data_IF_106253159833
#
_entry.id   IF_106253159833
#
_cell.length_a   1.000
_cell.length_b   1.000
_cell.length_c   1.000
_cell.angle_alpha   90.00
_cell.angle_beta   90.00
_cell.angle_gamma   90.00
#
_symmetry.space_group_name_H-M   'P 1'
#
loop_
_entity.id
_entity.type
_entity.pdbx_description
1 polymer ?
#
# COMPACT_ATOMS: atom_id res chain seq x y z
N UNK A 1 -24.18 17.38 12.25
CA UNK A 1 -25.04 17.58 11.13
C UNK A 1 -25.03 19.05 10.58
N UNK A 2 -24.95 20.48 11.17
CA UNK A 2 -24.67 21.70 10.70
C UNK A 2 -23.28 22.44 9.47
N UNK A 3 -22.11 21.11 9.95
CA UNK A 3 -21.08 21.34 9.37
C UNK A 3 -21.10 20.39 7.73
N UNK A 4 -21.98 19.68 7.39
CA UNK A 4 -22.30 18.69 6.17
C UNK A 4 -23.22 19.76 5.07
N UNK A 5 -23.74 20.95 5.57
CA UNK A 5 -24.15 22.00 4.72
C UNK A 5 -23.60 23.44 4.21
N UNK A 6 -22.21 23.33 5.02
CA UNK A 6 -21.68 24.93 4.61
C UNK A 6 -20.57 24.11 3.05
N UNK A 7 -20.48 23.22 2.61
CA UNK A 7 -19.18 22.77 1.58
C UNK A 7 -20.29 22.34 0.46
N UNK A 8 -21.76 22.14 0.49
CA UNK A 8 -22.30 21.42 -0.75
C UNK A 8 -22.98 22.73 -1.90
N UNK A 9 -22.11 23.86 -1.80
CA UNK A 9 -22.88 24.63 -2.84
C UNK A 9 -21.73 25.40 -3.01
N UNK A 10 -20.38 25.32 -2.78
CA UNK A 10 -19.06 26.28 -3.11
C UNK A 10 -19.27 26.81 -4.66
N UNK A 11 -19.64 27.88 -4.82
CA UNK A 11 -19.89 28.79 -5.94
C UNK A 11 -18.21 28.83 -6.76
N UNK A 12 -18.01 28.16 -8.15
CA UNK A 12 -16.96 27.99 -8.55
C UNK A 12 -16.12 29.27 -8.73
N UNK A 13 -16.82 30.27 -8.42
CA UNK A 13 -16.36 31.94 -8.54
C UNK A 13 -15.61 32.11 -7.30
N UNK A 14 -16.06 31.54 -6.08
CA UNK A 14 -15.35 31.74 -4.77
C UNK A 14 -14.31 31.13 -4.84
N UNK A 15 -14.15 29.79 -5.15
CA UNK A 15 -12.88 29.04 -5.01
C UNK A 15 -11.78 30.29 -6.34
N UNK A 16 -12.12 30.42 -7.27
CA UNK A 16 -11.81 31.32 -8.48
C UNK A 16 -10.96 32.38 -7.56
N UNK A 17 -11.79 32.89 -6.95
CA UNK A 17 -11.23 34.32 -6.10
C UNK A 17 -10.32 33.58 -4.86
N UNK A 18 -10.68 32.92 -4.36
CA UNK A 18 -9.20 32.24 -3.32
C UNK A 18 -7.97 32.00 -3.93
N UNK A 19 -8.23 31.19 -5.01
CA UNK A 19 -6.93 31.06 -5.90
C UNK A 19 -5.98 32.25 -6.31
N UNK A 20 -6.46 33.32 -6.27
CA UNK A 20 -5.81 34.38 -6.32
C UNK A 20 -4.94 35.00 -5.41
N UNK A 21 -5.34 34.61 -4.11
CA UNK A 21 -3.86 34.45 -2.94
C UNK A 21 -3.31 33.53 -2.65
N UNK A 22 -3.42 31.72 -3.25
CA UNK A 22 -2.58 30.76 -3.37
C UNK A 22 -2.18 31.02 -4.64
N UNK A 23 -2.24 32.05 -5.52
CA UNK A 23 -1.05 31.56 -7.16
C UNK A 23 0.04 31.96 -6.71
N UNK A 24 0.14 33.10 -6.09
CA UNK A 24 2.01 33.65 -5.61
C UNK A 24 2.80 32.32 -5.10
N UNK A 25 2.16 31.52 -4.30
CA UNK A 25 2.66 30.05 -3.65
C UNK A 25 2.43 29.11 -4.87
N UNK A 26 2.35 29.45 -5.68
CA UNK A 26 2.05 28.02 -7.03
C UNK A 26 2.82 26.99 -6.83
N UNK A 27 4.25 27.73 -6.75
CA UNK A 27 5.18 26.38 -6.95
C UNK A 27 5.46 25.64 -6.17
N UNK A 28 5.03 26.38 -4.45
CA UNK A 28 4.89 25.44 -3.02
C UNK A 28 3.88 24.69 -3.21
N UNK A 29 2.98 24.72 -3.69
CA UNK A 29 1.33 23.94 -4.09
C UNK A 29 2.02 23.14 -4.90
N UNK A 30 2.47 22.51 -6.01
CA UNK A 30 3.00 22.11 -7.11
C UNK A 30 3.81 21.05 -6.29
N UNK A 31 4.80 21.64 -5.84
CA UNK A 31 5.90 20.63 -4.79
C UNK A 31 4.75 19.97 -3.49
N UNK A 32 4.48 20.44 -2.64
CA UNK A 32 3.21 19.91 -2.31
C UNK A 32 2.50 18.55 -2.57
N UNK A 33 2.02 19.16 -3.64
CA UNK A 33 1.29 18.16 -4.72
C UNK A 33 1.89 16.69 -5.16
N UNK A 34 3.25 17.28 -6.01
CA UNK A 34 4.08 16.40 -5.85
C UNK A 34 4.29 15.02 -5.00
N UNK A 35 4.76 15.99 -3.32
CA UNK A 35 5.19 14.95 -2.47
C UNK A 35 3.75 14.06 -1.78
N UNK A 36 2.24 14.63 -2.18
CA UNK A 36 1.39 13.70 -2.10
C UNK A 36 1.17 12.83 -2.83
N UNK A 37 1.38 12.93 -3.96
CA UNK A 37 1.45 11.61 -5.14
C UNK A 37 2.71 10.64 -4.66
N UNK A 38 3.67 11.18 -4.10
CA UNK A 38 4.95 10.09 -3.97
C UNK A 38 4.45 9.49 -2.89
N UNK A 39 4.22 10.15 -1.85
CA UNK A 39 3.95 9.49 -0.71
C UNK A 39 2.83 8.35 -0.63
N UNK A 40 1.38 8.73 -1.35
CA UNK A 40 0.53 7.88 -2.15
C UNK A 40 1.52 6.56 -2.81
N UNK A 41 2.11 6.91 -3.89
CA UNK A 41 2.88 5.99 -4.57
C UNK A 41 3.65 4.91 -3.76
N UNK A 42 4.15 5.16 -2.30
CA UNK A 42 4.93 4.77 -1.33
C UNK A 42 4.06 3.85 -0.96
N UNK A 43 2.80 4.03 -0.31
CA UNK A 43 1.58 3.48 0.72
C UNK A 43 0.86 2.49 -0.09
N UNK A 44 0.99 2.71 -1.37
CA UNK A 44 0.69 1.78 -2.19
C UNK A 44 1.58 0.44 -2.62
N UNK A 45 2.88 0.88 -2.50
CA UNK A 45 4.18 0.13 -3.17
C UNK A 45 4.14 -1.07 -1.44
N UNK A 46 4.23 -0.64 -0.26
CA UNK A 46 4.36 -1.02 0.76
C UNK A 46 3.75 -2.14 0.65
N UNK A 47 1.80 -2.94 0.75
CA UNK A 47 1.10 -3.75 0.33
C UNK A 47 1.47 -4.57 -0.42
N UNK A 48 2.07 -4.05 -1.75
CA UNK A 48 2.32 -4.90 -3.01
C UNK A 48 3.69 -5.50 -2.74
N UNK A 49 5.05 -5.18 -1.94
CA UNK A 49 6.24 -5.73 -1.62
C UNK A 49 5.62 -6.95 -0.44
N UNK A 50 4.86 -6.78 0.50
CA UNK A 50 4.80 -7.23 1.42
C UNK A 50 3.77 -8.69 0.95
N UNK A 51 2.87 -8.36 0.33
CA UNK A 51 2.13 -9.48 -0.49
C UNK A 51 2.79 -10.43 -1.21
N UNK A 52 3.86 -9.63 -2.30
CA UNK A 52 4.91 -10.49 -2.95
C UNK A 52 5.86 -11.09 -2.13
N UNK A 53 6.43 -10.57 -0.69
CA UNK A 53 7.63 -11.44 -0.07
C UNK A 53 6.79 -12.85 0.65
N UNK A 54 5.90 -12.56 1.14
CA UNK A 54 4.32 -13.44 2.24
C UNK A 54 4.41 -14.71 0.74
N UNK A 55 3.65 -14.67 -0.21
CA UNK A 55 3.69 -15.21 -1.32
C UNK A 55 4.72 -16.08 -2.04
N UNK A 56 6.00 -14.92 -1.95
CA UNK A 56 6.93 -15.52 -2.61
C UNK A 56 8.24 -16.84 -1.49
N UNK A 57 8.25 -15.47 -0.56
CA UNK A 57 9.63 -16.61 0.50
C UNK A 57 9.22 -16.94 2.04
N UNK A 58 7.65 -16.92 2.11
CA UNK A 58 6.91 -16.90 3.43
C UNK A 58 6.05 -18.20 3.30
N UNK A 59 5.30 -18.38 2.31
CA UNK A 59 4.35 -19.07 2.29
C UNK A 59 4.17 -19.75 0.78
N UNK A 60 5.62 -20.19 0.75
CA UNK A 60 5.57 -21.06 -0.32
C UNK A 60 5.70 -22.88 -0.36
N UNK A 61 4.28 -22.64 -0.17
CA UNK A 61 3.88 -24.52 -0.03
C UNK A 61 3.29 -24.51 -1.57
N UNK A 62 3.26 -25.83 -2.20
CA UNK A 62 3.11 -25.88 -3.18
C UNK A 62 2.14 -27.44 -2.51
N UNK A 63 1.14 -27.61 -4.23
CA UNK A 63 0.24 -28.46 -3.72
C UNK A 63 0.17 -29.46 -4.95
N UNK A 64 0.01 -30.93 -4.35
CA UNK A 64 0.23 -32.17 -5.33
C UNK A 64 -1.10 -32.18 -5.93
N UNK A 65 -0.96 -32.73 -7.27
CA UNK A 65 -2.62 -32.65 -7.80
C UNK A 65 -1.82 -34.31 -8.93
N UNK A 66 -3.25 -34.90 -8.93
CA UNK A 66 -3.06 -36.28 -9.62
C UNK A 66 -3.43 -35.65 -11.20
N UNK A 67 -2.59 -35.79 -12.60
CA UNK A 67 -2.88 -35.27 -13.40
C UNK A 67 -3.70 -36.08 -14.17
N UNK A 68 -4.61 -35.59 -14.58
CA UNK A 68 -5.94 -35.83 -15.51
C UNK A 68 -6.27 -34.94 -15.96
N UNK A 69 -7.45 -34.98 -17.25
CA UNK A 69 -7.65 -33.30 -17.79
C UNK A 69 -8.26 -32.33 -17.78
N UNK A 70 -9.31 -32.61 -16.27
CA UNK A 70 -9.58 -31.67 -15.58
C UNK A 70 -8.48 -31.26 -14.89
N UNK A 71 -7.73 -31.91 -14.02
CA UNK A 71 -6.58 -31.11 -13.25
C UNK A 71 -6.10 -30.17 -14.44
N UNK A 72 -5.44 -30.80 -15.54
CA UNK A 72 -4.72 -30.09 -16.99
C UNK A 72 -4.99 -28.67 -17.22
N UNK A 73 -6.71 -28.19 -17.59
CA UNK A 73 -7.62 -27.65 -17.84
C UNK A 73 -7.68 -26.37 -16.62
N UNK A 74 -8.12 -26.86 -15.45
CA UNK A 74 -8.24 -26.12 -14.50
C UNK A 74 -6.73 -25.49 -14.50
N UNK A 75 -5.36 -26.10 -13.97
CA UNK A 75 -4.23 -25.35 -13.87
C UNK A 75 -3.49 -24.88 -15.32
N UNK A 76 -4.54 -24.91 -16.59
CA UNK A 76 -3.59 -24.80 -17.25
C UNK A 76 -3.25 -22.77 -17.62
N UNK A 77 -4.01 -22.57 -16.60
CA UNK A 77 -4.14 -20.42 -16.88
C UNK A 77 -2.65 -20.79 -15.88
N UNK A 78 -2.57 -21.57 -15.15
CA UNK A 78 -1.28 -21.77 -14.06
C UNK A 78 0.18 -22.46 -15.09
N UNK A 79 0.28 -22.69 -16.13
CA UNK A 79 1.05 -23.57 -16.85
C UNK A 79 2.50 -23.02 -16.85
N UNK A 80 2.96 -21.85 -16.30
CA UNK A 80 4.18 -21.44 -15.96
C UNK A 80 4.48 -21.90 -14.99
N UNK A 81 3.90 -21.99 -13.56
CA UNK A 81 4.05 -22.21 -12.53
C UNK A 81 3.85 -23.46 -12.02
N UNK A 82 3.19 -24.61 -12.86
CA UNK A 82 3.17 -25.35 -12.29
C UNK A 82 4.72 -26.51 -12.72
N UNK A 83 4.78 -27.76 -11.74
CA UNK A 83 5.64 -28.64 -12.53
C UNK A 83 5.37 -29.88 -12.64
N UNK A 84 5.37 -30.25 -13.42
CA UNK A 84 5.01 -31.58 -13.52
C UNK A 84 5.85 -32.66 -13.72
N UNK A 85 5.54 -33.74 -13.29
CA UNK A 85 6.18 -35.10 -12.92
C UNK A 85 5.22 -36.28 -13.32
N UNK A 86 6.03 -37.29 -14.05
CA UNK A 86 4.63 -38.49 -14.15
C UNK A 86 3.34 -38.32 -14.30
N UNK A 87 2.88 -38.91 -13.05
CA UNK A 87 1.36 -38.53 -13.05
C UNK A 87 1.03 -37.87 -12.08
N UNK A 88 1.75 -36.66 -11.37
CA UNK A 88 1.25 -35.34 -10.37
C UNK A 88 1.83 -34.36 -10.83
N UNK A 89 0.90 -32.87 -10.27
CA UNK A 89 1.22 -32.06 -10.55
C UNK A 89 1.63 -30.90 -9.51
N UNK A 90 2.37 -30.14 -9.01
CA UNK A 90 2.98 -29.90 -8.18
C UNK A 90 2.44 -28.29 -8.31
N UNK A 91 1.81 -27.58 -7.93
CA UNK A 91 1.17 -25.97 -8.15
C UNK A 91 1.14 -25.26 -6.70
N UNK A 92 1.73 -23.99 -7.03
CA UNK A 92 1.91 -23.23 -5.48
C UNK A 92 0.83 -22.84 -5.05
N UNK A 93 0.43 -23.14 -3.40
CA UNK A 93 -1.14 -23.07 -3.19
C UNK A 93 -1.53 -21.99 -2.94
N UNK A 94 -1.11 -21.04 -3.54
CA UNK A 94 -1.58 -19.19 -3.23
C UNK A 94 -2.11 -18.84 -4.66
N UNK A 95 -1.91 -19.78 -6.04
CA UNK A 95 -2.38 -19.60 -7.17
C UNK A 95 -3.84 -19.57 -7.48
N UNK A 96 -4.65 -21.16 -6.61
CA UNK A 96 -6.20 -21.43 -6.72
C UNK A 96 -7.24 -20.68 -5.77
N UNK A 97 -8.10 -20.03 -6.39
CA UNK A 97 -8.86 -19.10 -6.24
C UNK A 97 -9.47 -20.63 -5.21
N UNK A 98 -10.73 -20.05 -4.41
CA UNK A 98 -11.44 -21.23 -3.50
C UNK A 98 -12.00 -21.88 -4.11
N UNK A 99 -12.52 -21.43 -4.71
CA UNK A 99 -13.87 -21.84 -6.13
C UNK A 99 -13.25 -23.48 -6.60
N UNK A 100 -11.74 -22.74 -7.14
CA UNK A 100 -11.06 -23.58 -7.97
C UNK A 100 -10.50 -25.17 -6.85
N UNK A 101 -10.17 -24.51 -5.47
CA UNK A 101 -9.66 -25.34 -4.56
C UNK A 101 -10.63 -26.35 -4.39
N UNK A 102 -11.98 -25.91 -4.02
CA UNK A 102 -13.07 -26.75 -3.69
C UNK A 102 -13.42 -28.00 -4.37
N UNK A 103 -13.49 -27.37 -5.81
CA UNK A 103 -13.50 -28.48 -6.86
C UNK A 103 -12.61 -29.26 -6.90
N UNK A 104 -11.63 -29.47 -7.08
CA UNK A 104 -10.58 -30.13 -7.52
C UNK A 104 -10.50 -31.13 -6.25
N UNK A 105 -10.81 -30.29 -4.84
CA UNK A 105 -10.53 -31.20 -3.62
C UNK A 105 -11.87 -32.21 -3.74
N UNK A 106 -13.38 -32.17 -4.16
CA UNK A 106 -14.11 -32.45 -4.09
C UNK A 106 -14.01 -33.90 -4.64
N UNK A 107 -13.92 -33.67 -6.19
CA UNK A 107 -12.74 -34.98 -6.80
C UNK A 107 -11.70 -35.57 -6.60
N UNK A 108 -11.14 -35.31 -5.43
CA UNK A 108 -9.69 -36.11 -4.97
C UNK A 108 -8.78 -36.09 -5.71
N UNK A 109 -8.67 -34.52 -6.38
CA UNK A 109 -7.59 -34.30 -7.01
C UNK A 109 -6.23 -33.73 -6.41
N UNK A 110 -6.67 -33.08 -5.52
CA UNK A 110 -5.70 -32.68 -4.35
C UNK A 110 -6.05 -33.55 -2.85
N UNK A 111 -4.62 -33.38 -2.80
CA UNK A 111 -4.26 -34.34 -1.54
C UNK A 111 -3.77 -32.95 -0.64
N UNK A 112 -4.72 -32.85 0.79
CA UNK A 112 -4.94 -31.89 1.89
C UNK A 112 -2.91 -31.88 2.18
N UNK A 113 -2.06 -32.55 2.03
CA UNK A 113 -0.63 -32.27 2.07
C UNK A 113 -0.08 -31.43 0.97
N UNK A 114 0.50 -29.83 2.13
CA UNK A 114 1.23 -29.48 1.68
C UNK A 114 2.86 -29.76 1.69
N UNK A 115 3.49 -29.02 0.27
CA UNK A 115 4.99 -29.40 0.34
C UNK A 115 5.67 -28.45 -0.40
N UNK A 116 6.99 -28.33 0.36
CA UNK A 116 7.91 -27.49 0.21
C UNK A 116 8.99 -27.62 -1.18
N UNK A 117 8.65 -27.20 -2.08
CA UNK A 117 9.61 -27.02 -3.09
C UNK A 117 11.28 -26.01 -2.67
N UNK A 118 12.71 -27.56 -2.38
CA UNK A 118 13.50 -27.21 -2.25
C UNK A 118 14.89 -27.29 -3.95
N UNK A 119 15.33 -26.18 -4.32
CA UNK A 119 16.10 -26.01 -5.62
C UNK A 119 17.07 -26.79 -4.77
N UNK A 120 17.46 -25.96 -3.85
CA UNK A 120 19.10 -26.43 -3.74
C UNK A 120 19.67 -28.34 -3.49
N UNK A 121 20.52 -28.11 -4.11
CA UNK A 121 20.99 -29.77 -4.38
C UNK A 121 22.08 -29.74 -2.48
N UNK A 122 22.76 -28.95 -2.64
CA UNK A 122 23.59 -29.38 -1.55
C UNK A 122 22.90 -29.42 0.14
N UNK A 123 21.85 -28.24 0.16
CA UNK A 123 21.45 -28.89 1.45
C UNK A 123 20.25 -29.98 1.37
N UNK A 124 19.98 -30.43 0.55
CA UNK A 124 19.21 -31.87 0.10
C UNK A 124 20.34 -33.13 0.71
N UNK A 125 21.76 -32.94 0.11
CA UNK A 125 22.76 -33.87 1.14
C UNK A 125 22.70 -34.31 2.25
N UNK A 126 22.93 -32.84 2.98
CA UNK A 126 22.45 -32.85 4.67
C UNK A 126 21.62 -33.35 5.03
N UNK A 127 20.54 -33.63 4.66
CA UNK A 127 19.08 -34.29 4.56
C UNK A 127 18.81 -35.42 4.75
N UNK A 128 19.71 -36.44 4.05
CA UNK A 128 19.32 -37.80 4.00
C UNK A 128 19.34 -38.62 5.20
N UNK A 129 19.86 -38.32 6.15
CA UNK A 129 20.41 -38.51 7.31
C UNK A 129 18.52 -39.02 7.79
N UNK A 130 17.55 -38.22 7.78
CA UNK A 130 16.25 -38.15 8.18
C UNK A 130 15.71 -38.98 7.05
N UNK A 131 15.73 -39.72 6.08
CA UNK A 131 14.95 -40.76 5.51
C UNK A 131 13.56 -40.30 5.43
N UNK A 132 13.85 -38.73 4.39
CA UNK A 132 12.68 -37.96 4.17
C UNK A 132 12.34 -38.40 2.85
N UNK A 133 10.63 -38.80 2.87
CA UNK A 133 9.93 -38.69 1.49
C UNK A 133 10.40 -38.10 0.78
N UNK A 134 10.98 -37.71 -0.12
CA UNK A 134 11.31 -36.97 -1.37
C UNK A 134 10.90 -37.42 -2.65
N UNK A 135 10.28 -36.10 -3.12
CA UNK A 135 9.96 -36.10 -4.32
C UNK A 135 10.71 -35.42 -5.22
N UNK A 136 11.56 -36.17 -5.77
CA UNK A 136 12.68 -35.33 -7.09
C UNK A 136 11.83 -35.19 -8.21
N UNK A 137 11.82 -33.83 -8.67
CA UNK A 137 11.29 -33.54 -10.23
C UNK A 137 12.38 -33.12 -10.48
N UNK A 138 12.08 -32.48 -12.03
CA UNK A 138 12.81 -31.82 -13.14
C UNK A 138 13.29 -30.53 -12.48
N UNK A 139 12.13 -29.68 -12.24
CA UNK A 139 12.84 -28.34 -11.85
C UNK A 139 12.86 -28.29 -9.76
N UNK A 140 13.00 -29.07 -9.27
CA UNK A 140 13.07 -29.33 -7.95
C UNK A 140 12.84 -30.75 -6.91
N UNK A 141 13.34 -30.10 -5.61
CA UNK A 141 12.85 -31.53 -4.83
C UNK A 141 11.97 -31.15 -4.05
N UNK A 142 10.69 -32.26 -3.57
CA UNK A 142 9.98 -31.72 -3.00
C UNK A 142 9.48 -32.28 -1.66
N UNK A 143 9.69 -31.45 -0.44
CA UNK A 143 9.52 -32.73 0.28
C UNK A 143 7.89 -32.03 1.31
N UNK A 144 7.36 -33.06 1.94
CA UNK A 144 6.13 -33.03 2.47
C UNK A 144 6.15 -32.38 3.99
N UNK A 145 5.05 -31.42 4.47
CA UNK A 145 5.49 -30.67 5.18
C UNK A 145 5.69 -31.24 7.02
N UNK A 146 4.73 -32.42 6.83
CA UNK A 146 4.46 -33.29 7.31
C UNK A 146 5.81 -34.10 8.33
N UNK A 147 6.95 -33.88 7.11
CA UNK A 147 8.44 -34.51 7.06
C UNK A 147 9.04 -33.33 8.02
N UNK A 148 8.70 -32.18 7.75
CA UNK A 148 9.71 -31.13 8.31
C UNK A 148 9.71 -30.96 9.50
N UNK A 149 9.01 -31.76 10.83
CA UNK A 149 8.63 -31.46 12.35
C UNK A 149 9.95 -32.92 12.73
N UNK A 150 10.10 -33.41 11.49
CA UNK A 150 11.64 -34.34 11.96
C UNK A 150 13.11 -33.21 11.72
N UNK A 151 13.00 -32.79 11.40
CA UNK A 151 14.07 -31.97 10.70
C UNK A 151 14.45 -30.98 11.98
N UNK A 152 15.84 -30.88 12.66
CA UNK A 152 16.19 -29.91 13.09
C UNK A 152 15.99 -28.42 12.93
N UNK A 153 15.09 -27.34 14.32
CA UNK A 153 15.01 -25.80 13.41
C UNK A 153 16.40 -25.32 12.75
N UNK A 154 17.46 -25.48 13.33
CA UNK A 154 18.53 -25.38 12.55
C UNK A 154 19.33 -25.62 11.15
N UNK A 155 18.73 -26.93 10.38
CA UNK A 155 18.61 -27.55 9.65
C UNK A 155 17.40 -26.61 8.65
N UNK A 156 16.80 -26.52 8.95
CA UNK A 156 15.39 -25.83 8.28
C UNK A 156 16.48 -24.53 7.99
N UNK A 157 16.99 -23.70 8.66
CA UNK A 157 17.65 -22.34 8.31
C UNK A 157 18.43 -22.83 7.05
N UNK A 158 19.26 -23.89 7.41
CA UNK A 158 20.26 -23.67 6.03
C UNK A 158 19.17 -23.76 4.83
N UNK A 159 18.20 -24.58 4.97
CA UNK A 159 17.31 -25.04 3.94
C UNK A 159 16.88 -23.75 3.31
N UNK A 160 16.19 -22.68 4.20
CA UNK A 160 15.71 -21.80 3.51
C UNK A 160 16.83 -20.85 3.69
N UNK A 161 17.72 -20.18 3.87
CA UNK A 161 18.34 -19.59 3.81
C UNK A 161 18.60 -18.14 2.49
N UNK A 162 18.21 -19.04 1.46
CA UNK A 162 18.03 -18.50 0.23
C UNK A 162 16.57 -17.55 0.61
N UNK A 163 15.66 -17.77 1.32
CA UNK A 163 13.95 -17.05 1.29
C UNK A 163 14.63 -15.92 1.98
N UNK A 164 15.06 -16.57 3.36
CA UNK A 164 15.55 -15.73 4.22
C UNK A 164 16.52 -14.53 4.30
N UNK A 165 17.62 -14.94 2.98
CA UNK A 165 18.31 -13.51 2.87
C UNK A 165 17.15 -12.49 1.99
N UNK A 166 16.26 -13.00 1.38
CA UNK A 166 15.29 -12.28 0.31
C UNK A 166 14.59 -11.26 1.28
N UNK A 167 13.90 -12.01 2.34
CA UNK A 167 12.87 -11.36 3.34
C UNK A 167 13.75 -10.14 4.20
N UNK A 168 14.85 -10.86 4.08
CA UNK A 168 15.64 -9.72 4.99
C UNK A 168 16.04 -8.24 3.89
N UNK A 169 16.19 -8.56 3.01
CA UNK A 169 16.38 -7.62 1.88
C UNK A 169 15.18 -6.56 1.76
N UNK A 170 14.02 -7.25 1.52
CA UNK A 170 12.54 -6.37 1.93
C UNK A 170 12.19 -6.20 2.95
N UNK A 171 12.86 -6.27 4.03
CA UNK A 171 12.28 -6.01 5.31
C UNK A 171 13.06 -4.56 5.30
N UNK A 172 14.41 -4.69 4.96
CA UNK A 172 15.47 -3.39 4.92
C UNK A 172 14.52 -2.18 4.08
N UNK A 173 14.35 -2.51 2.40
CA UNK A 173 13.86 -1.87 1.85
C UNK A 173 12.15 -1.33 2.42
N UNK A 174 11.59 -2.05 3.36
CA UNK A 174 10.30 -1.38 3.51
C UNK A 174 10.51 -0.68 4.86
N UNK A 175 11.42 -0.66 5.46
CA UNK A 175 11.83 0.00 6.55
C UNK A 175 12.60 1.42 6.06
N UNK A 176 13.02 1.18 5.03
CA UNK A 176 13.43 2.32 4.25
C UNK A 176 12.43 3.41 3.42
N UNK A 177 11.88 2.63 3.40
CA UNK A 177 10.35 3.16 2.24
C UNK A 177 9.69 3.80 3.61
N UNK A 178 9.56 3.37 4.74
CA UNK A 178 9.20 4.01 5.65
C UNK A 178 9.29 5.23 6.05
N UNK A 179 10.79 5.00 6.24
CA UNK A 179 11.74 6.71 6.46
C UNK A 179 11.71 7.76 5.08
N UNK A 180 11.80 6.95 4.41
CA UNK A 180 11.64 8.05 3.33
C UNK A 180 9.97 8.47 2.93
N UNK A 181 8.91 7.96 3.58
CA UNK A 181 7.52 8.70 3.47
C UNK A 181 7.48 9.44 4.75
N UNK A 182 8.03 8.83 6.19
CA UNK A 182 8.09 9.84 7.23
C UNK A 182 8.38 11.27 6.39
N UNK A 183 10.16 11.67 6.00
CA UNK A 183 10.51 12.78 5.69
C UNK A 183 9.90 13.17 4.73
N UNK A 184 9.21 12.33 3.66
CA UNK A 184 8.12 13.51 2.67
C UNK A 184 7.00 14.01 3.45
N UNK A 185 6.28 13.37 3.77
CA UNK A 185 5.37 13.56 5.22
C UNK A 185 5.22 14.57 5.84
N UNK A 186 6.88 14.62 6.62
CA UNK A 186 7.15 15.88 7.53
C UNK A 186 7.46 17.22 6.51
N UNK A 187 7.90 16.63 5.66
CA UNK A 187 8.07 17.95 4.67
C UNK A 187 6.82 18.71 4.23
N UNK A 188 5.95 18.25 3.62
CA UNK A 188 4.46 18.02 2.79
C UNK A 188 3.47 18.78 4.16
N UNK A 189 3.91 18.31 4.96
CA UNK A 189 2.88 19.17 6.25
C UNK A 189 3.36 20.24 6.86
N UNK A 190 4.40 20.42 7.09
CA UNK A 190 5.04 21.89 7.38
C UNK A 190 5.24 22.70 6.29
N UNK A 191 5.67 22.57 4.78
CA UNK A 191 5.12 22.91 3.71
C UNK A 191 3.65 23.60 3.58
N UNK A 192 2.67 22.56 3.89
CA UNK A 192 1.17 23.08 3.54
C UNK A 192 1.22 24.11 4.91
N UNK A 193 1.62 24.01 6.07
CA UNK A 193 1.05 24.59 7.07
C UNK A 193 1.52 26.02 6.42
N UNK A 194 2.92 26.34 6.48
CA UNK A 194 3.75 27.37 6.19
C UNK A 194 2.36 28.38 4.79
N UNK A 195 2.71 27.29 3.70
CA UNK A 195 1.70 28.18 2.41
C UNK A 195 0.41 28.52 3.14
N UNK A 196 -0.27 27.33 3.77
CA UNK A 196 -1.64 27.87 4.33
C UNK A 196 -1.71 29.36 5.04
N UNK A 197 -1.05 29.23 6.00
CA UNK A 197 -0.69 30.54 6.84
C UNK A 197 -0.22 31.50 6.23
N UNK A 198 0.42 31.79 5.21
CA UNK A 198 0.77 32.75 4.15
C UNK A 198 -0.48 33.31 3.07
N UNK A 199 -0.92 32.29 2.89
CA UNK A 199 -2.19 32.85 1.92
C UNK A 199 -3.42 33.41 2.76
N UNK A 200 -3.50 32.47 3.99
CA UNK A 200 -4.10 33.48 4.78
C UNK A 200 -3.93 35.02 5.13
N UNK A 201 -2.53 35.03 5.52
CA UNK A 201 -2.44 36.58 5.94
C UNK A 201 -2.36 37.40 4.83
N UNK A 202 -2.02 37.21 3.58
CA UNK A 202 -2.42 38.37 2.43
C UNK A 202 -4.06 38.01 2.41
N UNK A 203 -4.81 37.17 2.35
CA UNK A 203 -6.70 37.87 2.47
C UNK A 203 -6.62 38.60 3.69
N UNK A 204 -5.90 37.98 5.26
CA UNK A 204 -6.85 39.10 5.95
C UNK A 204 -6.22 40.09 5.53
N UNK A 205 -5.19 40.60 5.81
CA UNK A 205 -4.43 41.65 5.22
C UNK A 205 -5.34 42.62 4.14
N UNK A 206 -5.46 41.97 3.35
CA UNK A 206 -6.14 42.66 2.03
C UNK A 206 -7.60 43.18 2.29
N UNK A 207 -7.95 42.69 3.10
CA UNK A 207 -9.58 42.76 3.78
C UNK A 207 -9.58 43.52 4.73
N UNK A 208 -8.30 44.08 5.86
CA UNK A 208 -8.43 45.03 6.06
C UNK A 208 -8.32 46.53 5.66
N UNK A 209 -7.13 46.33 4.94
CA UNK A 209 -6.88 47.23 4.16
C UNK A 209 -7.83 47.97 2.97
N UNK A 210 -9.13 47.00 2.72
CA UNK A 210 -10.32 47.51 1.58
C UNK A 210 -11.26 47.80 2.85
N UNK A 211 -11.72 47.03 4.48
CA UNK A 211 -12.13 47.94 5.39
C UNK A 211 -11.69 49.21 5.52
N UNK A 212 -10.40 49.44 5.98
CA UNK A 212 -10.01 50.67 6.16
C UNK A 212 -10.29 51.82 5.03
N UNK A 213 -10.39 51.64 4.21
CA UNK A 213 -10.98 52.41 2.56
C UNK A 213 -12.59 52.52 2.04
N UNK A 214 -12.99 51.96 3.19
CA UNK A 214 -14.78 52.16 2.90
C UNK A 214 -14.83 53.64 3.65
N UNK A 215 -15.99 54.09 3.54
CA UNK A 215 -16.30 55.44 4.21
C UNK A 215 -17.11 55.17 5.19
N UNK A 216 -17.51 56.30 6.19
CA UNK A 216 -17.93 56.68 7.16
C UNK A 216 -19.06 55.77 7.30
N UNK A 217 -20.16 55.98 5.91
CA UNK A 217 -21.12 56.34 5.67
C UNK A 217 -21.55 54.41 5.65
N UNK A 218 -20.64 53.96 4.97
CA UNK A 218 -20.86 52.68 5.22
C UNK A 218 -20.67 51.28 6.83
N UNK A 219 -19.84 52.26 7.66
CA UNK A 219 -19.68 51.73 9.22
C UNK A 219 -21.18 52.23 9.92
N UNK A 220 -21.47 52.92 9.66
CA UNK A 220 -22.88 53.77 10.26
C UNK A 220 -24.06 52.81 9.90
N UNK A 221 -23.81 52.12 9.07
CA UNK A 221 -24.98 51.02 8.22
C UNK A 221 -24.32 49.50 8.41
N UNK A 222 -23.53 49.56 8.84
CA UNK A 222 -22.76 48.29 9.21
C UNK A 222 -21.89 47.63 10.40
N UNK A 223 -22.68 47.20 11.62
CA UNK A 223 -22.20 46.89 12.57
C UNK A 223 -20.58 46.57 13.07
N UNK A 224 -19.95 46.93 13.50
CA UNK A 224 -18.45 46.87 13.65
C UNK A 224 -18.46 45.76 14.12
N UNK A 225 -19.16 45.15 15.49
CA UNK A 225 -18.91 43.54 15.78
C UNK A 225 -18.84 42.67 14.59
N UNK A 226 -19.77 42.83 13.65
CA UNK A 226 -20.21 41.92 12.89
C UNK A 226 -19.36 42.20 11.62
N UNK A 227 -18.54 43.04 11.54
CA UNK A 227 -17.48 42.77 10.03
C UNK A 227 -16.21 42.40 10.79
N UNK A 228 -16.06 42.21 12.56
CA UNK A 228 -15.17 41.81 13.01
C UNK A 228 -15.26 40.51 13.34
N UNK A 229 -16.37 39.83 13.14
CA UNK A 229 -16.77 38.46 13.17
C UNK A 229 -16.45 37.97 11.99
N UNK A 230 -16.96 38.41 11.13
CA UNK A 230 -16.74 37.95 9.88
C UNK A 230 -14.77 38.01 9.13
N UNK A 231 -14.59 38.69 9.68
CA UNK A 231 -12.67 39.27 9.78
C UNK A 231 -12.17 37.71 9.96
N UNK A 232 -12.57 37.53 11.35
CA UNK A 232 -11.86 36.12 11.83
C UNK A 232 -12.50 35.08 11.48
N UNK A 233 -14.12 34.53 11.74
CA UNK A 233 -14.25 33.49 12.00
C UNK A 233 -14.68 32.90 10.35
N UNK A 234 -14.88 34.16 9.62
CA UNK A 234 -15.48 33.26 7.96
C UNK A 234 -13.62 33.29 7.45
N UNK A 235 -13.03 34.00 8.00
CA UNK A 235 -11.65 33.74 7.32
C UNK A 235 -11.15 31.95 8.03
N UNK A 236 -11.46 31.92 9.11
CA UNK A 236 -10.68 30.88 9.57
C UNK A 236 -11.83 29.62 9.27
N UNK A 237 -12.67 30.08 8.94
CA UNK A 237 -13.69 28.87 8.17
C UNK A 237 -12.68 28.34 6.78
N UNK A 238 -12.55 29.44 6.19
CA UNK A 238 -11.73 29.62 4.80
C UNK A 238 -10.39 28.73 4.93
N UNK A 239 -9.46 29.00 6.22
CA UNK A 239 -8.85 28.22 6.55
C UNK A 239 -8.51 26.74 6.81
N UNK A 240 -9.87 26.42 7.12
CA UNK A 240 -10.05 24.69 7.23
C UNK A 240 -9.95 23.94 6.14
N UNK A 241 -11.41 25.00 5.11
CA UNK A 241 -11.40 24.52 3.88
C UNK A 241 -9.94 23.64 2.86
N UNK A 242 -8.80 25.10 2.88
CA UNK A 242 -7.59 25.51 2.65
C UNK A 242 -6.90 24.14 3.06
N UNK A 243 -7.00 23.86 4.01
CA UNK A 243 -6.37 22.73 4.86
C UNK A 243 -6.97 21.35 4.30
N UNK A 244 -7.89 21.05 4.76
CA UNK A 244 -8.59 19.44 3.92
C UNK A 244 -8.56 19.71 2.88
N UNK A 245 -8.85 20.54 1.82
CA UNK A 245 -8.66 20.11 0.35
C UNK A 245 -7.08 19.51 0.02
N UNK A 246 -6.15 19.59 0.84
CA UNK A 246 -4.68 19.30 1.14
C UNK A 246 -4.32 18.49 1.61
N UNK A 247 -5.09 17.80 2.54
CA UNK A 247 -5.03 16.86 3.51
C UNK A 247 -5.69 14.95 3.12
#
# INVERSE_FOLDING_TARGET
MKEEKLYSGLDRKIFSKLWQYGKPYGGKILIIFILILAISGIQIALPLITKNVVDNYIERSYLRLILNDRTVEVTDKYKVYRVKSDNIIFLPSNLLNKDEYLELQKDSFILPEKYLMIKDKEGLDKLKQYQLSIIKTDKGSFIPYSEMQKISPDNIKILRYDDLKMVKLFALLYVGLLLVSFVFNYFQVVMMAVVSERVMYDLRSNLVRHLMSLSLNFFNNNPIGRLVTRLTNDVDALREMFTDVFE
#
